data_IF_290068852741
#
_entry.id   IF_290068852741
#
_cell.length_a   1.000
_cell.length_b   1.000
_cell.length_c   1.000
_cell.angle_alpha   90.00
_cell.angle_beta   90.00
_cell.angle_gamma   90.00
#
_symmetry.space_group_name_H-M   'P 1'
#
loop_
_entity.id
_entity.type
_entity.pdbx_description
1 polymer ?
#
# COMPACT_ATOMS: atom_id res chain seq x y z
N UNK A 1 -16.30 -10.16 -21.59
CA UNK A 1 -16.41 -9.04 -21.73
C UNK A 1 -15.48 -8.45 -20.30
N UNK A 2 -14.37 -8.27 -21.13
CA UNK A 2 -13.44 -7.18 -19.82
C UNK A 2 -13.56 -5.91 -20.03
N UNK A 3 -14.11 -5.29 -18.74
CA UNK A 3 -14.13 -3.38 -18.89
C UNK A 3 -12.73 -3.39 -19.17
N UNK A 4 -12.73 -2.80 -19.91
CA UNK A 4 -11.40 -1.79 -20.23
C UNK A 4 -11.71 -0.45 -19.16
N UNK A 5 -11.43 -1.00 -17.59
CA UNK A 5 -10.90 0.54 -17.22
C UNK A 5 -9.76 1.10 -17.79
N UNK A 6 -9.82 2.08 -18.11
CA UNK A 6 -8.56 2.98 -19.12
C UNK A 6 -6.98 3.30 -18.05
N UNK A 7 -7.16 2.17 -17.10
CA UNK A 7 -6.17 1.96 -15.69
C UNK A 7 -4.74 2.63 -16.45
N UNK A 8 -4.52 2.49 -17.78
CA UNK A 8 -3.55 2.35 -18.35
C UNK A 8 -3.05 3.42 -18.98
N UNK A 9 -4.49 4.42 -18.71
CA UNK A 9 -4.04 6.46 -19.29
C UNK A 9 -4.41 7.16 -18.07
N UNK A 10 -4.72 6.42 -16.97
CA UNK A 10 -4.63 7.47 -15.81
C UNK A 10 -3.34 7.99 -15.31
N UNK A 11 -3.02 9.17 -15.61
CA UNK A 11 -1.57 10.40 -15.30
C UNK A 11 -1.09 9.56 -14.02
N UNK A 12 -2.34 9.76 -12.66
CA UNK A 12 -1.81 8.81 -11.29
C UNK A 12 -1.60 7.64 -11.27
N UNK A 13 -2.15 6.93 -12.12
CA UNK A 13 -1.87 5.25 -12.07
C UNK A 13 -0.42 4.81 -12.64
N UNK A 14 -0.13 5.70 -13.87
CA UNK A 14 1.02 5.75 -14.86
C UNK A 14 2.32 6.60 -13.87
N UNK A 15 2.03 7.38 -13.07
CA UNK A 15 3.27 7.77 -11.81
C UNK A 15 3.33 6.81 -11.09
N UNK A 16 2.36 6.14 -10.60
CA UNK A 16 2.36 5.48 -9.64
C UNK A 16 2.91 4.00 -10.01
N UNK A 17 2.90 3.51 -11.43
CA UNK A 17 3.33 2.61 -11.57
C UNK A 17 5.11 3.15 -12.05
N UNK A 18 5.42 3.81 -12.63
CA UNK A 18 6.86 4.23 -12.72
C UNK A 18 7.73 4.23 -11.22
N UNK A 19 6.86 4.68 -10.12
CA UNK A 19 7.46 5.15 -9.49
C UNK A 19 7.70 3.69 -8.27
N UNK A 20 6.51 3.08 -8.55
CA UNK A 20 7.04 1.36 -7.84
C UNK A 20 8.18 0.68 -8.66
N UNK A 21 8.29 0.68 -10.14
CA UNK A 21 8.93 -0.09 -11.22
C UNK A 21 10.65 0.63 -10.47
N UNK A 22 10.86 2.04 -10.55
CA UNK A 22 11.91 2.17 -9.85
C UNK A 22 12.76 1.85 -8.30
N UNK A 23 11.55 1.14 -7.74
CA UNK A 23 12.00 1.76 -6.05
C UNK A 23 12.03 -0.36 -6.30
N UNK A 24 11.51 -1.15 -7.24
CA UNK A 24 11.34 -2.45 -7.31
C UNK A 24 10.07 -2.66 -5.89
N UNK A 25 10.22 -1.92 -5.57
CA UNK A 25 8.66 -2.36 -4.26
C UNK A 25 8.84 -0.92 -3.64
N UNK A 26 7.47 -1.12 -3.09
CA UNK A 26 7.30 -0.49 -1.53
C UNK A 26 7.03 -0.91 -0.49
N UNK A 27 8.15 -0.60 0.81
CA UNK A 27 8.38 -1.14 1.98
C UNK A 27 8.13 -0.67 2.92
N UNK A 28 7.36 -1.41 3.81
CA UNK A 28 6.60 -0.73 5.21
C UNK A 28 6.90 -1.10 6.36
N UNK A 29 7.58 -0.32 7.20
CA UNK A 29 7.45 -0.84 8.89
C UNK A 29 6.75 -0.99 9.16
N UNK A 30 6.16 -2.34 10.20
CA UNK A 30 4.93 -2.18 10.81
C UNK A 30 5.06 -2.91 12.68
N UNK A 31 4.60 -1.75 12.83
CA UNK A 31 4.80 -1.73 14.33
C UNK A 31 3.28 -2.39 14.85
N UNK A 32 3.20 -3.08 16.08
CA UNK A 32 1.91 -3.67 16.71
C UNK A 32 2.16 -3.27 18.55
N UNK A 33 0.98 -2.78 19.07
CA UNK A 33 0.92 -2.53 20.42
C UNK A 33 0.50 -3.63 21.29
N UNK A 34 0.74 -3.71 22.42
CA UNK A 34 -0.16 -4.51 23.46
C UNK A 34 -1.84 -4.84 23.33
N UNK A 35 -2.00 -3.82 23.14
CA UNK A 35 -3.88 -2.34 23.08
C UNK A 35 -3.94 -3.43 21.62
N UNK A 36 -3.45 -4.01 20.88
CA UNK A 36 -3.95 -4.52 19.55
C UNK A 36 -4.06 -3.26 18.51
N UNK A 37 -3.31 -1.94 18.61
CA UNK A 37 -3.18 -0.94 17.44
C UNK A 37 -2.50 -1.31 16.78
N UNK A 38 -1.88 -1.10 16.16
CA UNK A 38 -0.86 -0.56 14.74
C UNK A 38 -0.54 0.68 13.88
N UNK A 39 0.83 0.90 13.69
CA UNK A 39 1.45 2.00 12.90
C UNK A 39 1.92 1.00 11.51
N UNK A 40 1.88 1.70 10.51
CA UNK A 40 2.79 0.55 9.36
C UNK A 40 3.07 2.40 8.66
N UNK A 41 5.18 2.22 8.51
CA UNK A 41 5.47 3.63 7.68
C UNK A 41 6.10 3.15 6.23
N UNK A 42 5.86 3.38 5.24
CA UNK A 42 7.40 3.54 4.40
C UNK A 42 8.51 3.86 5.00
N UNK A 43 9.20 3.00 4.06
CA UNK A 43 11.06 2.70 4.34
C UNK A 43 11.59 2.92 3.47
N UNK A 44 10.52 3.33 2.05
CA UNK A 44 11.50 3.49 0.81
C UNK A 44 10.77 4.35 0.16
N UNK A 45 9.77 5.17 0.41
CA UNK A 45 8.70 6.41 0.11
C UNK A 45 8.51 6.94 1.11
N UNK A 46 8.73 7.92 1.33
CA UNK A 46 8.53 9.36 2.35
C UNK A 46 6.98 9.64 1.92
N UNK A 47 6.60 9.56 3.43
CA UNK A 47 5.12 10.30 3.42
C UNK A 47 3.77 9.87 3.43
N UNK A 48 4.18 8.12 3.35
CA UNK A 48 2.92 7.42 3.62
C UNK A 48 3.38 6.51 5.17
N UNK A 49 2.63 7.18 5.96
CA UNK A 49 2.00 6.52 7.19
C UNK A 49 0.80 6.41 7.62
N UNK A 50 0.02 5.19 8.07
CA UNK A 50 -1.46 4.35 8.19
C UNK A 50 -0.92 3.67 9.39
N UNK A 51 -2.43 3.43 9.94
CA UNK A 51 -2.49 2.60 11.31
C UNK A 51 -3.57 2.19 11.89
N UNK A 52 -4.19 1.55 12.48
CA UNK A 52 -5.26 0.67 12.76
C UNK A 52 -5.75 0.46 14.47
N UNK A 53 -6.79 0.62 14.88
CA UNK A 53 -6.95 -0.75 16.40
C UNK A 53 -7.47 -1.72 16.41
N UNK A 54 -7.42 -2.49 15.11
CA UNK A 54 -7.21 -4.36 14.85
C UNK A 54 -6.50 -4.15 13.69
N UNK A 55 -5.99 -5.27 14.08
CA UNK A 55 -4.87 -6.36 12.78
C UNK A 55 -5.78 -6.77 11.90
N UNK A 56 -6.91 -7.17 11.92
CA UNK A 56 -7.48 -7.75 10.66
C UNK A 56 -7.81 -7.53 9.40
N UNK A 57 -7.39 -6.00 9.01
CA UNK A 57 -7.44 -5.10 7.33
C UNK A 57 -6.10 -4.58 7.44
N UNK A 58 -4.78 -4.58 8.13
CA UNK A 58 -3.46 -3.89 8.07
C UNK A 58 -3.48 -4.13 6.39
N UNK A 59 -3.42 -5.06 5.93
CA UNK A 59 -3.17 -5.15 4.14
C UNK A 59 -3.90 -4.30 3.77
N UNK A 60 -5.52 -4.28 3.91
CA UNK A 60 -6.04 -3.10 2.86
C UNK A 60 -5.63 -1.61 3.26
N UNK A 61 -5.87 -1.96 4.38
CA UNK A 61 -5.27 -0.09 4.77
C UNK A 61 -4.01 0.20 4.85
N UNK A 62 -3.12 -0.61 4.50
CA UNK A 62 -1.32 0.01 3.79
C UNK A 62 -2.21 0.63 2.10
N UNK A 63 -2.64 -0.63 1.60
CA UNK A 63 -2.94 -0.28 0.02
C UNK A 63 -3.91 0.60 0.01
N UNK A 64 -4.73 1.34 0.82
CA UNK A 64 -5.45 2.79 0.96
C UNK A 64 -4.75 3.76 1.31
N UNK A 65 -3.99 3.74 1.89
CA UNK A 65 -3.21 4.63 2.03
C UNK A 65 -1.81 4.96 0.76
N UNK A 66 -1.31 3.61 0.56
CA UNK A 66 -0.79 3.47 -1.24
C UNK A 66 -1.62 4.52 -2.19
N UNK A 67 -3.01 4.24 -2.32
CA UNK A 67 -3.55 4.70 -3.26
C UNK A 67 -4.20 6.53 -3.07
N UNK A 68 -4.24 6.66 -1.92
CA UNK A 68 -3.90 8.20 -1.17
C UNK A 68 -2.98 8.79 -1.26
N UNK A 69 -2.11 7.98 -1.44
CA UNK A 69 -0.63 8.66 -1.61
C UNK A 69 -0.60 9.42 -3.31
N UNK A 70 -0.56 8.47 -4.44
CA UNK A 70 -0.81 8.59 -5.56
C UNK A 70 -2.21 9.50 -5.81
N UNK A 71 -2.46 10.05 -5.21
CA UNK A 71 -4.28 10.31 -5.37
C UNK A 71 -5.07 9.63 -6.53
N UNK A 72 -5.03 8.20 -6.34
CA UNK A 72 -5.91 7.34 -6.96
C UNK A 72 -6.87 7.37 -7.14
N UNK A 73 -8.34 7.81 -8.41
CA UNK A 73 -9.37 7.53 -8.05
C UNK A 73 -10.28 6.53 -7.70
N UNK A 74 -10.76 6.37 -7.23
CA UNK A 74 -11.31 5.58 -6.19
C UNK A 74 -11.90 4.13 -6.87
N UNK A 75 -12.69 4.62 -8.07
CA UNK A 75 -13.00 3.56 -9.22
C UNK A 75 -11.72 2.77 -9.68
N UNK A 76 -10.76 3.78 -9.50
CA UNK A 76 -9.38 2.63 -10.25
C UNK A 76 -8.34 1.93 -8.95
N UNK A 77 -9.19 1.95 -7.50
CA UNK A 77 -8.33 1.58 -6.73
C UNK A 77 -8.62 -0.35 -6.48
N UNK A 78 -7.92 -0.69 -7.77
CA UNK A 78 -8.53 -2.43 -7.92
C UNK A 78 -6.95 -2.77 -7.30
N UNK A 79 -7.07 -4.42 -6.42
CA UNK A 79 -6.59 -4.66 -5.74
C UNK A 79 -5.05 -5.25 -6.88
N UNK A 80 -5.61 -5.52 -8.16
CA UNK A 80 -4.83 -5.67 -9.30
C UNK A 80 -3.28 -5.01 -9.37
N UNK A 81 -3.47 -3.99 -9.22
CA UNK A 81 -2.73 -2.39 -9.32
C UNK A 81 -1.38 -2.48 -8.46
N UNK A 82 -1.95 -3.37 -7.32
CA UNK A 82 -0.34 -3.53 -6.33
C UNK A 82 -0.04 -4.82 -6.52
N UNK A 83 -0.78 -5.80 -7.19
CA UNK A 83 0.26 -7.23 -7.76
C UNK A 83 0.57 -7.22 -8.83
N UNK A 84 2.16 -7.69 -8.35
CA UNK A 84 3.09 -8.43 -9.25
C UNK A 84 3.25 -9.47 -8.19
N UNK A 85 2.96 -10.76 -8.76
CA UNK A 85 3.95 -12.41 -8.41
C UNK A 85 4.52 -12.40 -7.48
N UNK A 86 4.71 -11.82 -6.15
CA UNK A 86 5.11 -12.02 -4.89
C UNK A 86 4.76 -10.79 -3.82
N UNK A 87 3.68 -11.50 -2.93
CA UNK A 87 3.29 -10.91 -1.85
C UNK A 87 3.78 -9.25 -1.17
N UNK A 88 3.79 -8.43 -0.48
CA UNK A 88 3.91 -7.49 0.12
C UNK A 88 5.09 -8.01 1.06
N UNK A 89 6.24 -7.92 0.86
CA UNK A 89 7.33 -8.13 1.66
C UNK A 89 7.07 -7.35 3.22
N UNK A 90 6.18 -8.25 3.88
CA UNK A 90 5.88 -8.16 5.78
C UNK A 90 7.53 -8.14 6.28
N UNK A 91 7.75 -7.05 6.76
CA UNK A 91 9.31 -6.54 7.15
C UNK A 91 8.75 -6.78 9.05
N UNK A 92 8.93 -7.69 9.64
CA UNK A 92 8.36 -7.85 11.27
C UNK A 92 9.30 -6.57 11.88
N UNK A 93 8.21 -5.83 12.38
CA UNK A 93 7.43 -5.90 13.72
C UNK A 93 8.62 -5.85 14.86
N UNK A 94 8.67 -4.51 15.69
CA UNK A 94 8.95 -5.15 16.97
C UNK A 94 7.53 -5.17 17.83
N UNK A 95 7.61 -6.32 18.41
CA UNK A 95 6.88 -6.43 19.65
C UNK A 95 7.09 -5.67 20.85
N UNK A 96 6.45 -4.47 21.09
CA UNK A 96 7.35 -4.16 22.54
C UNK A 96 5.92 -4.65 23.77
N UNK A 97 6.51 -5.73 24.21
CA UNK A 97 5.82 -6.95 25.55
C UNK A 97 6.23 -5.95 26.66
#
# INVERSE_FOLDING_TARGET
MGIDFHENDNPQVIAMKREIEKLGKIEFKIEQYPDGSWTAESTNLDGIITGGTNTQDISATIKDAVFTYFEIPPHLCVDSLLRRDNEPVTMRQNVYA
#
